data_IF_676849730034
#
_entry.id   IF_676849730034
#
_cell.length_a   1.000
_cell.length_b   1.000
_cell.length_c   1.000
_cell.angle_alpha   90.00
_cell.angle_beta   90.00
_cell.angle_gamma   90.00
#
_symmetry.space_group_name_H-M   'P 1'
#
loop_
_entity.id
_entity.type
_entity.pdbx_description
1 polymer ?
#
# COMPACT_ATOMS: atom_id res chain seq x y z
N UNK A 1 8.82 -5.42 -9.59
CA UNK A 1 9.27 -4.47 -8.20
C UNK A 1 9.22 -4.70 -6.89
N UNK A 2 10.28 -4.88 -6.20
CA UNK A 2 10.09 -5.19 -4.66
C UNK A 2 9.84 -4.00 -3.62
N UNK A 3 8.89 -4.48 -2.98
CA UNK A 3 8.71 -3.59 -1.45
C UNK A 3 9.63 -3.86 -0.95
N UNK A 4 9.99 -2.61 -0.28
CA UNK A 4 11.03 -2.52 0.99
C UNK A 4 9.95 -3.26 2.56
N UNK A 5 10.85 -3.66 3.70
CA UNK A 5 10.32 -4.02 4.27
C UNK A 5 9.00 -3.08 5.46
N UNK A 6 9.45 -2.10 5.01
CA UNK A 6 8.15 -0.89 5.70
C UNK A 6 7.23 -0.37 4.66
N UNK A 7 7.17 -0.73 3.42
CA UNK A 7 6.28 -0.75 2.31
C UNK A 7 5.27 -1.78 2.75
N UNK A 8 5.80 -3.33 3.08
CA UNK A 8 5.02 -4.35 3.16
C UNK A 8 4.44 -4.23 4.43
N UNK A 9 4.85 -3.78 5.63
CA UNK A 9 4.34 -3.68 6.81
C UNK A 9 3.20 -2.51 6.88
N UNK A 10 3.41 -1.32 6.27
CA UNK A 10 2.10 -0.64 5.79
C UNK A 10 1.28 -1.02 4.86
N UNK A 11 1.18 -1.85 3.94
CA UNK A 11 0.22 -2.25 3.03
C UNK A 11 -0.23 -3.64 3.58
N UNK A 12 0.33 -4.60 4.28
CA UNK A 12 -0.33 -5.69 5.43
C UNK A 12 -1.30 -5.08 6.04
N UNK A 13 -1.10 -3.45 6.94
CA UNK A 13 -2.32 -2.77 7.65
C UNK A 13 -3.57 -2.90 6.97
N UNK A 14 -3.82 -2.43 5.40
CA UNK A 14 -4.64 -1.98 4.51
C UNK A 14 -5.38 -2.92 3.45
N UNK A 15 -4.77 -4.28 3.67
CA UNK A 15 -4.90 -5.48 3.20
C UNK A 15 -6.35 -5.76 2.89
N UNK A 16 -7.14 -5.81 2.12
CA UNK A 16 -8.02 -6.19 1.64
C UNK A 16 -8.92 -6.94 0.29
N UNK A 17 -9.66 -7.77 0.39
CA UNK A 17 -10.00 -8.30 -0.51
C UNK A 17 -9.61 -8.18 -1.83
N UNK A 18 -9.34 -7.14 -2.03
CA UNK A 18 -9.28 -6.30 -4.28
C UNK A 18 -8.26 -5.56 -3.70
N UNK A 19 -7.41 -5.04 -4.62
CA UNK A 19 -6.26 -4.40 -4.43
C UNK A 19 -7.00 -2.57 -4.39
N UNK A 20 -7.76 -2.42 -5.19
CA UNK A 20 -8.92 -1.04 -5.71
C UNK A 20 -9.21 -0.79 -3.67
N UNK A 21 -9.66 -1.72 -3.39
CA UNK A 21 -9.94 -1.57 -1.53
C UNK A 21 -8.60 -1.18 -0.58
N UNK A 22 -7.57 -2.02 -1.05
CA UNK A 22 -6.28 -1.75 -0.24
C UNK A 22 -5.45 -0.23 -0.97
N UNK A 23 -5.56 -0.18 -1.86
CA UNK A 23 -5.39 1.22 -2.34
C UNK A 23 -6.60 2.62 -1.73
N UNK A 24 -7.65 2.11 -1.66
CA UNK A 24 -8.39 2.87 -0.70
C UNK A 24 -8.29 3.34 0.69
N UNK A 25 -8.05 2.69 1.20
CA UNK A 25 -7.39 2.30 2.68
C UNK A 25 -6.37 3.44 2.71
N UNK A 26 -5.33 2.95 2.25
CA UNK A 26 -3.56 3.78 1.73
C UNK A 26 -4.23 5.08 1.29
N UNK A 27 -4.56 4.95 0.29
CA UNK A 27 -4.99 6.23 0.10
C UNK A 27 -6.05 7.61 1.50
N UNK A 28 -6.85 7.44 1.56
CA UNK A 28 -7.46 7.45 3.01
C UNK A 28 -6.45 8.50 4.42
N UNK A 29 -5.13 7.51 4.40
CA UNK A 29 -4.28 8.15 5.62
C UNK A 29 -3.79 9.05 4.70
N UNK A 30 -3.13 8.91 3.63
CA UNK A 30 -2.59 10.03 3.21
C UNK A 30 -2.38 11.47 3.41
N UNK A 31 -3.78 11.72 4.00
CA UNK A 31 -3.37 13.18 4.40
C UNK A 31 -3.63 13.51 5.62
N UNK A 32 -3.52 12.61 6.33
CA UNK A 32 -3.54 12.61 7.90
C UNK A 32 -2.17 12.19 7.86
N UNK A 33 -1.34 11.77 7.62
CA UNK A 33 0.17 11.53 7.90
C UNK A 33 0.73 13.21 7.96
N UNK A 34 1.23 13.47 9.24
CA UNK A 34 2.00 14.55 9.57
C UNK A 34 3.88 14.31 9.30
N UNK A 35 3.94 12.62 9.48
CA UNK A 35 5.39 12.19 9.22
C UNK A 35 5.69 12.06 8.34
N UNK A 36 6.62 13.23 7.18
CA UNK A 36 7.43 13.15 6.16
C UNK A 36 7.95 12.14 5.45
N UNK A 37 8.61 11.12 6.13
CA UNK A 37 9.11 10.03 5.95
C UNK A 37 8.04 8.74 5.73
N UNK A 38 7.06 8.75 6.52
CA UNK A 38 5.77 7.73 7.06
C UNK A 38 5.16 7.97 5.59
N UNK A 39 4.86 9.54 5.32
CA UNK A 39 3.94 9.79 3.70
C UNK A 39 4.46 9.34 2.66
N UNK A 40 6.04 9.59 2.77
CA UNK A 40 6.88 9.59 1.62
C UNK A 40 6.70 7.48 1.20
N UNK A 41 6.54 6.94 2.23
CA UNK A 41 6.52 5.59 2.15
C UNK A 41 5.09 4.90 1.94
N UNK A 42 4.49 5.57 2.51
CA UNK A 42 2.76 5.05 2.29
C UNK A 42 2.93 5.46 0.72
N UNK A 43 2.98 6.86 0.36
CA UNK A 43 2.93 7.22 -1.46
C UNK A 43 3.89 6.39 -2.30
N UNK A 44 4.92 5.99 -1.93
CA UNK A 44 5.56 5.44 -2.93
C UNK A 44 4.98 3.38 -2.68
N UNK A 45 4.56 3.13 -1.43
CA UNK A 45 3.59 1.66 -1.50
C UNK A 45 2.67 2.13 -2.32
N UNK A 46 1.26 2.91 -2.34
CA UNK A 46 0.61 3.46 -3.19
C UNK A 46 1.15 3.51 -5.09
N UNK A 47 2.13 3.95 -5.10
CA UNK A 47 2.58 3.77 -6.38
C UNK A 47 3.20 2.76 -7.04
N UNK A 48 3.91 1.67 -5.94
CA UNK A 48 3.89 0.67 -6.49
C UNK A 48 2.89 -0.68 -6.57
N UNK A 49 2.21 -0.42 -5.53
CA UNK A 49 0.62 -1.36 -5.36
C UNK A 49 -0.24 -0.49 -6.94
N UNK A 50 -0.16 0.23 -7.62
CA UNK A 50 -1.05 0.71 -8.82
C UNK A 50 -0.23 -0.08 -9.81
N UNK A 51 1.11 -0.09 -10.01
CA UNK A 51 1.44 -1.04 -10.87
C UNK A 51 1.16 -2.61 -11.07
N UNK A 52 0.93 -3.26 -9.80
CA UNK A 52 0.98 -4.94 -9.87
C UNK A 52 -0.60 -5.19 -10.42
N UNK A 53 -0.55 -6.24 -10.79
CA UNK A 53 -1.73 -6.98 -11.67
C UNK A 53 -2.71 -7.66 -10.08
N UNK A 54 -3.77 -7.47 -10.73
CA UNK A 54 -4.78 -7.86 -9.60
C UNK A 54 -4.13 -9.11 -8.62
N UNK A 55 -3.76 -10.02 -9.43
CA UNK A 55 -3.20 -12.22 -8.89
C UNK A 55 -2.37 -12.01 -8.36
N UNK A 56 -1.47 -11.05 -8.39
CA UNK A 56 -0.38 -10.70 -7.80
C UNK A 56 -0.48 -10.13 -6.11
N UNK A 57 -1.71 -9.40 -6.29
CA UNK A 57 -2.15 -8.43 -5.48
C UNK A 57 -2.84 -9.07 -4.49
N UNK A 58 -3.95 -10.51 -4.73
CA UNK A 58 -4.27 -10.74 -4.11
C UNK A 58 -3.53 -12.40 -3.36
N UNK A 59 -2.14 -12.57 -4.04
CA UNK A 59 -1.05 -13.12 -3.19
C UNK A 59 -0.87 -12.82 -2.17
N UNK A 60 -0.87 -11.55 -2.14
CA UNK A 60 -0.27 -10.68 -0.60
C UNK A 60 -1.20 -10.96 0.63
N UNK A 61 -2.96 -11.33 0.32
CA UNK A 61 -4.09 -11.18 1.15
C UNK A 61 -4.18 -12.66 1.61
N UNK A 62 -3.23 -13.39 0.93
CA UNK A 62 -3.41 -15.16 1.41
C UNK A 62 -2.22 -15.51 1.93
#
# INVERSE_FOLDING_TARGET
MKFSKSELDIIYQYVAPTRAETLAGMKGIVPVIKDILTKAIVENAIRKLEKIPEPECSQMVL
#
